data_IF_131905848616
#
_entry.id   IF_131905848616
#
_cell.length_a   1.000
_cell.length_b   1.000
_cell.length_c   1.000
_cell.angle_alpha   90.00
_cell.angle_beta   90.00
_cell.angle_gamma   90.00
#
_symmetry.space_group_name_H-M   'P 1'
#
loop_
_entity.id
_entity.type
_entity.pdbx_description
1 polymer ?
#
# COMPACT_ATOMS: atom_id res chain seq x y z
N UNK A 1 -7.60 5.07 11.25
CA UNK A 1 -8.19 6.33 10.75
C UNK A 1 -9.54 5.16 10.33
N UNK A 2 -11.24 6.07 10.05
CA UNK A 2 -12.14 5.31 9.48
C UNK A 2 -11.51 5.42 8.50
N UNK A 3 -12.60 4.26 8.06
CA UNK A 3 -13.02 3.84 6.19
C UNK A 3 -13.23 5.26 5.41
N UNK A 4 -14.40 6.50 6.22
CA UNK A 4 -14.62 6.95 5.22
C UNK A 4 -13.26 8.25 5.40
N UNK A 5 -13.14 8.43 6.20
CA UNK A 5 -11.61 9.31 6.55
C UNK A 5 -10.45 8.57 5.49
N UNK A 6 -10.12 7.49 5.42
CA UNK A 6 -9.10 7.12 4.89
C UNK A 6 -9.77 7.29 3.32
N UNK A 7 -10.71 7.03 2.85
CA UNK A 7 -11.21 7.08 1.42
C UNK A 7 -11.06 8.65 0.98
N UNK A 8 -11.29 9.48 1.37
CA UNK A 8 -11.06 10.84 1.29
C UNK A 8 -10.09 10.85 1.42
N UNK A 9 -9.00 10.97 2.40
CA UNK A 9 -7.48 10.90 2.39
C UNK A 9 -7.03 10.28 0.83
N UNK A 10 -6.97 9.60 0.58
CA UNK A 10 -6.77 8.53 -0.54
C UNK A 10 -7.42 9.78 -1.90
N UNK A 11 -8.38 10.20 -1.79
CA UNK A 11 -9.00 11.13 -3.21
C UNK A 11 -8.08 12.23 -3.41
N UNK A 12 -8.04 12.39 -2.35
CA UNK A 12 -7.43 14.26 -2.32
C UNK A 12 -6.00 13.83 -2.40
N UNK A 13 -5.05 12.30 -2.28
CA UNK A 13 -3.94 12.67 -2.16
C UNK A 13 -3.81 11.80 -3.67
N UNK A 14 -4.62 11.37 -4.97
CA UNK A 14 -4.68 11.31 -6.03
C UNK A 14 -4.77 12.29 -6.71
N UNK A 15 -5.60 13.35 -6.19
CA UNK A 15 -5.80 14.68 -6.75
C UNK A 15 -4.65 15.42 -6.54
N UNK A 16 -3.86 15.54 -5.62
CA UNK A 16 -2.53 16.24 -5.16
C UNK A 16 -1.40 15.25 -5.89
N UNK A 17 -1.46 14.07 -6.52
CA UNK A 17 -0.64 13.52 -7.32
C UNK A 17 0.69 13.07 -5.99
N UNK A 18 0.16 13.09 -4.52
CA UNK A 18 1.38 12.81 -3.54
C UNK A 18 1.84 11.25 -3.44
N UNK A 19 2.86 10.78 -4.31
CA UNK A 19 2.97 9.35 -4.17
C UNK A 19 3.63 8.98 -2.76
N UNK A 20 4.10 9.82 -1.96
CA UNK A 20 4.63 9.76 0.16
C UNK A 20 3.35 8.97 0.23
N UNK A 21 2.36 10.66 0.05
CA UNK A 21 0.67 10.35 0.97
C UNK A 21 -0.08 9.09 0.64
N UNK A 22 0.08 8.80 -0.35
CA UNK A 22 -0.43 7.59 -1.19
C UNK A 22 -0.15 6.22 -0.77
N UNK A 23 1.56 6.14 -0.72
CA UNK A 23 2.05 4.76 -0.44
C UNK A 23 1.60 4.70 1.52
N UNK A 24 1.56 5.76 1.90
CA UNK A 24 1.46 5.99 3.03
C UNK A 24 -0.05 5.57 3.94
N UNK A 25 -0.51 6.23 2.69
CA UNK A 25 -2.52 5.62 3.35
C UNK A 25 -2.72 3.87 2.53
N UNK A 26 -2.42 3.87 1.45
CA UNK A 26 -2.58 2.49 1.34
C UNK A 26 -2.00 1.22 1.80
N UNK A 27 -1.05 1.74 2.51
CA UNK A 27 -0.05 0.78 3.57
C UNK A 27 -1.15 0.68 4.35
N UNK A 28 -1.92 1.64 4.87
CA UNK A 28 -2.41 2.06 6.50
C UNK A 28 -3.78 1.21 6.16
N UNK A 29 -4.33 1.32 5.00
CA UNK A 29 -5.81 0.23 4.70
C UNK A 29 -5.37 -0.91 4.46
N UNK A 30 -4.00 -1.47 3.63
CA UNK A 30 -3.76 -2.67 3.72
C UNK A 30 -3.35 -3.17 5.21
N UNK A 31 -2.87 -2.75 6.03
CA UNK A 31 -2.44 -3.27 7.65
C UNK A 31 -4.02 -3.20 8.49
N UNK A 32 -4.87 -2.33 7.86
CA UNK A 32 -6.48 -2.65 8.49
C UNK A 32 -7.03 -3.91 8.09
N UNK A 33 -7.22 -3.79 6.60
CA UNK A 33 -7.82 -5.48 6.16
C UNK A 33 -6.70 -6.55 6.42
N UNK A 34 -5.70 -6.66 6.69
CA UNK A 34 -5.05 -7.57 7.60
C UNK A 34 -5.25 -8.06 8.38
N UNK A 35 -5.10 -7.00 9.51
CA UNK A 35 -6.33 -7.17 11.05
C UNK A 35 -6.80 -7.49 11.11
N UNK A 36 -8.38 -7.40 9.90
CA UNK A 36 -9.82 -7.68 10.12
C UNK A 36 -9.51 -9.47 9.67
N UNK A 37 -8.78 -9.59 8.74
CA UNK A 37 -8.68 -10.86 8.42
C UNK A 37 -8.93 -11.16 6.64
N UNK A 38 -8.74 -9.83 6.56
CA UNK A 38 -9.16 -9.93 4.76
C UNK A 38 -8.02 -9.75 3.88
N UNK A 39 -7.31 -10.71 3.64
CA UNK A 39 -5.87 -11.16 3.18
C UNK A 39 -6.01 -10.29 1.61
N UNK A 40 -7.12 -11.03 1.18
CA UNK A 40 -6.66 -10.63 -0.45
C UNK A 40 -7.40 -8.88 -0.58
N UNK A 41 -7.92 -8.53 0.31
CA UNK A 41 -8.30 -7.13 0.17
C UNK A 41 -6.81 -6.47 0.47
N UNK A 42 -6.39 -6.94 1.79
CA UNK A 42 -4.92 -6.46 2.14
C UNK A 42 -3.72 -6.69 1.06
N UNK A 43 -3.76 -7.57 0.36
CA UNK A 43 -3.22 -7.92 -0.77
C UNK A 43 -2.80 -6.51 -1.67
N UNK A 44 -4.17 -6.33 -2.08
CA UNK A 44 -4.95 -5.72 -3.35
C UNK A 44 -4.26 -4.06 -2.54
N UNK A 45 -4.41 -3.78 -1.47
CA UNK A 45 -3.74 -2.33 -0.86
C UNK A 45 -2.28 -2.38 -0.88
N UNK A 46 -1.71 -3.09 -0.53
CA UNK A 46 -0.26 -3.40 -0.29
C UNK A 46 0.47 -3.25 -2.10
N UNK A 47 -0.60 -3.82 -2.93
CA UNK A 47 0.49 -3.61 -4.17
C UNK A 47 0.10 -1.94 -4.80
N UNK A 48 -0.69 -2.03 -4.16
CA UNK A 48 -1.11 -0.19 -4.91
C UNK A 48 0.33 0.78 -4.39
N UNK A 49 0.19 0.57 -2.97
CA UNK A 49 0.82 1.24 -1.70
C UNK A 49 2.40 0.92 -2.62
N UNK A 50 2.91 -0.50 -3.18
CA UNK A 50 4.16 -0.96 -4.01
C UNK A 50 4.54 -0.05 -4.99
N UNK A 51 3.02 -0.53 -5.88
CA UNK A 51 3.39 0.13 -7.24
C UNK A 51 3.92 1.78 -6.89
N UNK A 52 3.38 2.66 -6.32
CA UNK A 52 3.77 4.08 -5.87
C UNK A 52 4.52 4.21 -5.26
N UNK A 53 5.69 3.24 -4.16
CA UNK A 53 6.16 3.73 -3.52
C UNK A 53 7.59 3.18 -4.51
N UNK A 54 7.39 1.97 -5.94
CA UNK A 54 8.43 1.89 -6.77
C UNK A 54 8.28 3.17 -7.83
N UNK A 55 7.63 3.66 -8.50
CA UNK A 55 7.49 4.89 -9.39
C UNK A 55 8.00 6.17 -8.91
N UNK A 56 8.02 6.45 -7.47
CA UNK A 56 8.44 7.77 -6.95
C UNK A 56 9.95 6.83 -6.11
N UNK A 57 10.42 5.74 -6.53
CA UNK A 57 12.07 5.81 -5.90
C UNK A 57 11.79 5.59 -4.20
N UNK A 58 10.52 4.93 -3.69
CA UNK A 58 10.55 5.82 -2.17
C UNK A 58 11.13 4.04 -1.21
N UNK A 59 11.70 4.50 -0.19
CA UNK A 59 12.28 3.11 0.46
C UNK A 59 11.40 2.24 0.75
N UNK A 60 10.15 2.54 0.95
CA UNK A 60 8.78 1.84 1.37
C UNK A 60 9.09 0.73 0.85
N UNK A 61 9.19 0.31 -0.95
CA UNK A 61 9.40 -0.32 -2.01
C UNK A 61 9.62 -1.81 -1.62
N UNK A 62 11.00 -1.85 -1.04
CA UNK A 62 11.63 -2.70 -0.57
C UNK A 62 10.73 -3.81 0.76
N UNK A 63 10.36 -3.06 2.26
CA UNK A 63 9.49 -3.44 2.65
C UNK A 63 8.13 -4.01 2.18
N UNK A 64 7.43 -3.51 1.31
CA UNK A 64 5.94 -3.75 0.59
C UNK A 64 6.16 -5.12 0.09
N UNK A 65 7.59 -5.35 -1.15
CA UNK A 65 7.73 -6.34 -1.94
C UNK A 65 8.15 -7.42 -0.84
N UNK A 66 8.57 -7.29 0.63
CA UNK A 66 8.62 -8.61 0.96
C UNK A 66 7.24 -8.96 1.44
N UNK A 67 6.14 -7.92 2.05
CA UNK A 67 5.04 -8.55 2.68
C UNK A 67 4.61 -9.16 1.36
N UNK A 68 4.37 -8.62 0.15
CA UNK A 68 3.48 -9.46 -0.83
C UNK A 68 3.86 -10.41 -1.03
N UNK A 69 5.87 -10.69 -1.03
CA UNK A 69 5.92 -11.95 -1.48
C UNK A 69 6.37 -12.93 -0.49
N UNK A 70 5.88 -12.72 0.82
CA UNK A 70 5.49 -13.51 2.07
C UNK A 70 3.98 -13.79 1.60
N UNK A 71 2.91 -13.87 1.06
CA UNK A 71 1.69 -13.86 0.40
C UNK A 71 1.44 -14.65 -0.15
N UNK A 72 2.82 -14.83 -0.95
CA UNK A 72 3.12 -15.27 -2.12
C UNK A 72 2.25 -14.38 -3.47
N UNK A 73 2.10 -13.08 -3.25
CA UNK A 73 1.70 -12.14 -4.45
C UNK A 73 2.70 -11.36 -5.29
N UNK A 74 3.89 -11.83 -4.81
CA UNK A 74 5.04 -10.76 -5.60
C UNK A 74 5.98 -11.80 -5.76
N UNK A 75 6.80 -11.97 -6.43
CA UNK A 75 8.46 -12.37 -6.28
C UNK A 75 9.49 -11.12 -5.87
N UNK A 76 10.62 -11.81 -4.75
CA UNK A 76 10.93 -11.28 -4.46
C UNK A 76 11.60 -10.22 -5.38
N UNK A 77 12.42 -8.88 -4.59
CA UNK A 77 12.94 -8.17 -5.19
C UNK A 77 14.06 -7.91 -4.82
N UNK A 78 15.23 -7.47 -5.51
CA UNK A 78 16.59 -7.77 -5.19
C UNK A 78 16.88 -5.80 -5.37
N UNK A 79 16.58 -5.41 -4.32
CA UNK A 79 16.41 -3.73 -4.15
C UNK A 79 17.99 -3.15 -4.18
#
# INVERSE_FOLDING_TARGET
MERADLDRALLKAHEDKDSAELVRLYTLAGDQAEAAGSIDAACFYLTHAFVFALEAGLPEAKELNRRLAERGRAHPLEL
#
